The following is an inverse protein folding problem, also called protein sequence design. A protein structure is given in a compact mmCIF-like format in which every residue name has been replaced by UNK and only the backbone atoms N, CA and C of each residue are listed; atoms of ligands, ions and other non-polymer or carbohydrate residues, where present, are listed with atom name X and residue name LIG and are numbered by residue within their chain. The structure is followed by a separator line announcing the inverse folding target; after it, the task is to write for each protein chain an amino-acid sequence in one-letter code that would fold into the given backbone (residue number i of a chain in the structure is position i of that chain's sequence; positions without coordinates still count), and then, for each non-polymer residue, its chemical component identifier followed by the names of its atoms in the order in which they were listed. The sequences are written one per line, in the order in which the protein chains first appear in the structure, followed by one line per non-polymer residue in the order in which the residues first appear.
data_IF_361653262167
#
_entry.id   IF_361653262167
#
_cell.length_a   1.000
_cell.length_b   1.000
_cell.length_c   1.000
_cell.angle_alpha   90.00
_cell.angle_beta   90.00
_cell.angle_gamma   90.00
#
_symmetry.space_group_name_H-M   'P 1'
#
loop_
_entity.id
_entity.type
_entity.pdbx_description
1 polymer ?
#
# COMPACT_ATOMS: atom_id res chain seq x y z
N UNK A 1 -16.95 2.39 31.20
CA UNK A 1 -15.93 1.41 30.08
C UNK A 1 -16.30 2.45 28.78
N UNK A 2 -15.10 3.49 28.65
CA UNK A 2 -15.40 4.66 27.70
C UNK A 2 -14.40 3.98 26.12
N UNK A 3 -14.92 3.55 24.73
CA UNK A 3 -14.38 3.66 23.44
C UNK A 3 -13.21 5.06 24.24
N UNK A 4 -11.89 4.12 23.82
CA UNK A 4 -11.03 5.25 23.47
C UNK A 4 -11.67 5.88 22.14
N UNK A 5 -11.33 7.38 22.63
CA UNK A 5 -11.79 7.91 21.11
C UNK A 5 -10.94 7.59 20.12
N UNK A 6 -11.53 7.18 19.16
CA UNK A 6 -10.90 7.43 17.33
C UNK A 6 -10.77 8.89 16.96
N UNK A 7 -9.59 9.56 18.03
CA UNK A 7 -9.16 10.96 16.99
C UNK A 7 -8.29 10.68 16.82
N UNK A 8 -7.88 10.05 15.55
CA UNK A 8 -6.73 10.43 14.82
C UNK A 8 -5.41 11.51 15.17
N UNK A 9 -5.83 12.25 15.29
CA UNK A 9 -5.79 13.93 15.31
C UNK A 9 -4.98 13.79 17.19
N UNK A 10 -5.64 13.48 18.46
CA UNK A 10 -4.94 13.19 19.48
C UNK A 10 -3.93 11.87 19.49
N UNK A 11 -3.96 11.29 18.67
CA UNK A 11 -3.22 10.00 18.38
C UNK A 11 -2.09 10.54 17.57
N UNK A 12 -1.76 11.54 16.73
CA UNK A 12 -0.76 11.62 16.39
C UNK A 12 0.15 12.88 17.38
N UNK A 13 -0.35 13.50 18.22
CA UNK A 13 0.40 14.05 19.09
C UNK A 13 0.77 13.84 20.27
N UNK A 14 0.58 12.12 20.44
CA UNK A 14 1.09 11.27 21.38
C UNK A 14 2.22 10.31 20.78
N UNK A 15 1.76 10.23 19.30
CA UNK A 15 2.69 9.47 18.78
C UNK A 15 4.47 10.72 18.52
N UNK A 16 3.82 12.21 18.27
CA UNK A 16 5.15 13.00 17.60
C UNK A 16 6.17 12.42 19.39
N UNK A 17 5.30 12.53 21.00
CA UNK A 17 6.11 12.24 22.09
C UNK A 17 6.92 11.05 22.23
N UNK A 18 6.07 9.90 21.70
CA UNK A 18 6.91 9.15 21.59
C UNK A 18 7.87 8.50 20.55
N UNK A 19 7.86 9.22 19.16
CA UNK A 19 9.52 9.39 18.63
C UNK A 19 9.96 10.09 19.09
N UNK A 20 10.26 11.03 19.74
CA UNK A 20 10.79 11.96 20.39
C UNK A 20 11.63 11.01 21.78
N UNK A 21 11.03 10.33 22.37
CA UNK A 21 11.83 9.86 23.17
C UNK A 21 12.51 8.33 23.41
N UNK A 22 11.93 7.61 21.62
CA UNK A 22 12.70 6.44 21.36
C UNK A 22 12.63 6.42 19.98
N UNK A 23 13.88 7.29 19.67
CA UNK A 23 13.51 7.66 18.11
C UNK A 23 14.51 6.16 17.40
N UNK A 24 14.61 5.03 17.68
CA UNK A 24 15.11 3.72 17.38
C UNK A 24 14.58 2.75 17.94
N UNK A 25 14.61 1.77 17.05
CA UNK A 25 14.03 0.28 17.66
C UNK A 25 12.78 0.11 17.86
N UNK A 26 12.36 -1.22 17.77
CA UNK A 26 10.92 -1.62 17.78
C UNK A 26 9.92 -0.99 18.25
N UNK A 27 10.16 0.29 19.05
CA UNK A 27 8.98 1.15 19.48
C UNK A 27 8.85 2.21 18.84
N UNK A 28 9.90 2.69 17.85
CA UNK A 28 9.97 3.77 17.12
C UNK A 28 9.42 2.92 15.70
N UNK A 29 9.09 1.70 15.52
CA UNK A 29 8.68 1.70 14.41
C UNK A 29 7.27 1.36 14.41
N UNK A 30 6.88 0.68 15.58
CA UNK A 30 5.30 0.84 15.98
C UNK A 30 4.61 1.71 15.69
N UNK A 31 5.13 2.70 16.75
CA UNK A 31 5.20 4.42 16.49
C UNK A 31 4.73 4.77 14.78
N UNK A 32 5.15 4.76 14.28
CA UNK A 32 5.32 5.12 12.73
C UNK A 32 4.28 4.62 12.12
N UNK A 33 4.23 3.03 12.32
CA UNK A 33 2.82 2.65 11.93
C UNK A 33 1.75 3.42 12.79
N UNK A 34 1.19 2.99 13.34
CA UNK A 34 0.50 4.15 13.91
C UNK A 34 -0.04 5.41 13.85
N UNK A 35 1.00 5.92 13.25
CA UNK A 35 1.42 7.70 12.61
C UNK A 35 0.80 7.19 11.15
N UNK A 36 1.20 6.60 10.59
CA UNK A 36 0.62 5.84 8.73
C UNK A 36 -0.53 5.60 9.25
N UNK A 37 -1.40 5.01 10.29
CA UNK A 37 -2.63 4.84 10.17
C UNK A 37 -3.52 5.78 10.75
N UNK A 38 -3.17 6.29 11.10
CA UNK A 38 -3.86 7.83 11.80
C UNK A 38 -4.07 9.18 10.46
N UNK A 39 -2.85 8.82 9.49
CA UNK A 39 -2.88 9.55 8.83
C UNK A 39 -3.35 9.82 7.61
N UNK A 40 -3.62 7.84 7.23
CA UNK A 40 -4.88 7.67 6.51
C UNK A 40 -6.10 7.97 6.78
N UNK A 41 -6.27 7.49 7.80
CA UNK A 41 -7.73 7.31 8.66
C UNK A 41 -7.87 9.24 8.58
N UNK A 42 -7.14 10.50 8.60
CA UNK A 42 -7.36 11.76 8.32
C UNK A 42 -7.38 12.06 6.84
N UNK A 43 -7.48 11.21 5.91
CA UNK A 43 -7.14 11.55 4.34
C UNK A 43 -6.00 12.07 4.49
N UNK A 44 -4.96 12.14 4.79
CA UNK A 44 -4.00 12.77 4.85
C UNK A 44 -2.65 11.70 4.44
N UNK A 45 -3.08 11.21 3.28
CA UNK A 45 -2.62 10.18 2.39
C UNK A 45 -1.01 11.19 1.47
N UNK A 46 -0.80 11.93 1.48
CA UNK A 46 0.71 12.38 1.23
C UNK A 46 1.94 12.52 2.16
N UNK A 47 1.45 12.91 3.72
CA UNK A 47 2.11 12.39 4.45
C UNK A 47 2.40 11.11 5.18
N UNK A 48 1.83 10.30 5.05
CA UNK A 48 1.50 9.26 5.03
C UNK A 48 2.14 8.45 4.23
N UNK A 49 2.50 8.84 2.75
CA UNK A 49 3.42 8.23 1.95
C UNK A 49 4.84 8.90 2.13
N UNK A 50 5.04 9.98 2.40
CA UNK A 50 6.46 10.71 2.83
C UNK A 50 7.02 10.04 4.18
N UNK A 51 6.12 9.66 5.31
CA UNK A 51 6.53 9.02 6.18
C UNK A 51 7.07 7.36 5.86
N UNK A 52 6.33 6.68 5.11
CA UNK A 52 6.74 5.42 4.08
C UNK A 52 8.08 5.42 3.20
N UNK A 53 8.05 6.52 2.76
CA UNK A 53 9.33 6.58 1.54
C UNK A 53 10.73 6.84 2.57
N UNK A 54 10.83 8.10 3.38
CA UNK A 54 11.98 8.04 4.61
C UNK A 54 12.04 6.88 5.40
N UNK A 55 11.42 5.42 5.11
CA UNK A 55 11.96 4.83 6.09
C UNK A 55 11.84 3.42 5.48
N UNK A 56 12.84 3.21 4.31
CA UNK A 56 12.12 2.17 3.42
C UNK A 56 12.38 0.39 4.17
N UNK A 57 13.26 0.99 5.42
CA UNK A 57 13.60 -0.31 5.61
C UNK A 57 11.92 -1.12 6.83
N UNK A 58 10.73 -0.02 6.67
CA UNK A 58 9.86 -0.12 7.52
C UNK A 58 8.69 -1.26 6.35
N UNK A 59 8.55 -0.94 5.13
CA UNK A 59 8.08 -1.97 4.47
C UNK A 59 8.96 -3.30 4.18
N UNK A 60 10.27 -3.17 3.95
CA UNK A 60 11.33 -4.36 4.12
C UNK A 60 10.66 -5.39 5.59
N UNK A 61 10.88 -4.70 6.34
CA UNK A 61 10.24 -5.55 8.17
C UNK A 61 9.16 -5.89 8.34
N UNK A 62 8.25 -5.02 7.65
CA UNK A 62 6.64 -4.97 8.27
C UNK A 62 5.67 -5.85 6.88
N UNK A 63 6.28 -6.02 5.92
CA UNK A 63 5.97 -7.47 5.19
C UNK A 63 5.37 -6.59 3.92
N UNK A 64 4.52 -7.79 3.06
CA UNK A 64 3.85 -7.10 1.80
C UNK A 64 2.44 -6.41 1.38
N UNK A 65 2.33 -6.14 2.93
CA UNK A 65 1.26 -5.18 3.03
C UNK A 65 1.10 -4.00 2.96
N UNK A 66 2.56 -3.48 3.63
CA UNK A 66 3.10 -2.30 4.05
C UNK A 66 3.83 -1.86 2.49
N UNK A 67 4.06 -2.44 1.31
CA UNK A 67 4.33 -2.01 0.68
C UNK A 67 3.34 -2.50 -0.74
N UNK A 68 2.23 -3.11 -0.68
CA UNK A 68 1.26 -3.11 -1.54
C UNK A 68 0.67 -1.19 -1.00
N UNK A 69 0.73 -1.42 0.31
CA UNK A 69 -0.27 0.05 0.42
C UNK A 69 0.72 1.53 0.35
N UNK A 70 2.13 1.65 0.14
CA UNK A 70 3.14 2.47 -0.54
C UNK A 70 3.03 2.40 -1.99
N UNK A 71 2.45 1.26 -2.89
CA UNK A 71 2.44 1.44 -4.25
C UNK A 71 0.86 2.22 -4.65
N UNK A 72 -0.15 1.29 -3.50
CA UNK A 72 -1.39 2.33 -3.94
C UNK A 72 -1.48 4.08 -3.68
N UNK A 73 -0.54 4.31 -2.56
CA UNK A 73 -0.32 5.88 -2.66
C UNK A 73 0.48 6.32 -3.51
N UNK A 74 1.76 5.87 -4.11
CA UNK A 74 2.61 6.38 -5.04
C UNK A 74 1.61 6.08 -6.45
N UNK A 75 1.10 5.20 -6.43
CA UNK A 75 -0.02 5.30 -7.90
C UNK A 75 -0.93 6.35 -7.80
N UNK A 76 -1.47 6.96 -6.78
CA UNK A 76 -2.15 7.89 -6.66
C UNK A 76 -1.66 9.30 -6.51
N UNK A 77 -0.02 9.50 -6.01
CA UNK A 77 0.82 10.09 -6.24
C UNK A 77 1.33 10.28 -7.56
N UNK A 78 0.98 9.62 -8.71
CA UNK A 78 1.49 9.75 -10.40
C UNK A 78 2.75 8.92 -10.31
N UNK A 79 3.70 8.24 -9.50
CA UNK A 79 4.67 8.17 -9.15
C UNK A 79 4.53 6.38 -9.68
N UNK A 80 4.19 6.25 -10.70
CA UNK A 80 3.65 4.77 -11.44
C UNK A 80 4.88 4.02 -11.40
N UNK A 81 6.34 3.98 -11.63
CA UNK A 81 7.43 3.56 -12.00
C UNK A 81 7.48 2.92 -10.47
N UNK A 82 7.58 3.69 -9.35
CA UNK A 82 7.94 3.35 -8.06
C UNK A 82 7.21 2.35 -7.20
N UNK A 83 5.64 2.76 -7.65
CA UNK A 83 4.53 1.89 -7.26
C UNK A 83 4.28 0.30 -8.08
N UNK A 84 4.64 0.10 -9.60
CA UNK A 84 5.29 -1.06 -9.49
C UNK A 84 5.80 -1.64 -8.89
N UNK A 85 7.12 -1.15 -8.86
CA UNK A 85 8.18 -1.83 -8.02
C UNK A 85 7.55 -2.81 -6.47
N UNK A 86 7.17 -1.29 -6.09
CA UNK A 86 6.09 -1.90 -4.66
C UNK A 86 5.13 -3.05 -4.67
N UNK A 87 4.43 -2.97 -5.97
CA UNK A 87 3.81 -4.18 -6.08
C UNK A 87 4.48 -5.68 -6.56
N UNK A 88 5.17 -5.56 -7.64
CA UNK A 88 5.93 -6.51 -7.84
C UNK A 88 6.54 -7.60 -6.76
N UNK A 89 7.41 -6.71 -5.27
CA UNK A 89 7.80 -7.07 -5.08
C UNK A 89 6.69 -7.48 -3.67
N UNK A 90 5.69 -7.36 -3.54
CA UNK A 90 4.21 -7.98 -3.18
C UNK A 90 3.47 -9.44 -3.45
N UNK A 91 3.76 -9.23 -5.47
CA UNK A 91 2.81 -10.24 -5.92
C UNK A 91 3.07 -11.49 -5.46
N UNK A 92 4.41 -11.82 -4.19
CA UNK A 92 4.25 -13.07 -3.58
C UNK A 92 4.08 -13.23 -1.86
N UNK A 93 3.00 -12.20 -1.95
CA UNK A 93 2.38 -12.32 -0.27
C UNK A 93 1.52 -13.76 -0.45
N UNK A 94 1.94 -14.36 1.12
CA UNK A 94 1.34 -15.20 1.55
C UNK A 94 -0.30 -15.43 1.66
N UNK A 95 -0.75 -14.15 2.13
CA UNK A 95 -1.99 -13.83 2.06
C UNK A 95 -2.58 -13.00 0.57
N UNK A 96 -3.27 -13.97 0.25
CA UNK A 96 -4.30 -14.00 -0.96
C UNK A 96 -4.65 -12.84 -1.24
N UNK A 97 -5.43 -12.03 -0.46
CA UNK A 97 -5.72 -10.76 -0.61
C UNK A 97 -4.76 -9.35 -0.40
N UNK A 98 -3.61 -9.77 -0.20
CA UNK A 98 -2.55 -8.47 -0.41
C UNK A 98 -2.08 -9.39 -1.67
N UNK A 99 -1.90 -10.54 -2.13
CA UNK A 99 -0.99 -10.66 -3.48
C UNK A 99 -2.11 -10.07 -4.29
N UNK A 100 -3.70 -10.33 -4.12
CA UNK A 100 -4.22 -10.06 -4.82
C UNK A 100 -4.60 -8.35 -5.56
N UNK A 101 -4.35 -7.43 -4.72
CA UNK A 101 -4.26 -5.62 -4.61
C UNK A 101 -2.55 -6.23 -5.58
N UNK A 102 -1.62 -6.50 -5.03
CA UNK A 102 -0.21 -6.46 -5.77
C UNK A 102 -0.46 -6.23 -7.10
N UNK A 103 -1.05 -7.86 -7.72
CA UNK A 103 -0.86 -8.75 -9.12
C UNK A 103 -1.78 -7.04 -9.46
N UNK A 104 -3.19 -6.99 -9.37
CA UNK A 104 -4.02 -6.10 -9.84
C UNK A 104 -3.35 -4.59 -9.92
N UNK A 105 -2.87 -4.25 -8.63
CA UNK A 105 -1.86 -2.67 -8.71
C UNK A 105 -0.45 -2.53 -9.49
N UNK A 106 0.20 -3.81 -9.69
CA UNK A 106 1.08 -4.06 -10.61
C UNK A 106 0.31 -3.80 -12.67
N UNK A 107 -0.27 -4.27 -12.46
CA UNK A 107 -1.38 -4.20 -14.31
C UNK A 107 -1.67 -2.46 -14.25
N UNK A 108 -2.23 -2.50 -13.46
CA UNK A 108 -2.77 -0.51 -13.76
C UNK A 108 -1.15 0.23 -13.31
N UNK A 109 -0.38 -0.30 -12.97
CA UNK A 109 0.40 0.99 -13.48
C UNK A 109 1.33 0.51 -14.36
N UNK A 110 1.71 -0.84 -14.89
CA UNK A 110 2.21 -1.33 -16.14
C UNK A 110 0.99 0.02 -16.96
N UNK A 111 -0.02 0.02 -16.91
CA UNK A 111 -1.13 1.40 -17.91
C UNK A 111 -0.65 2.01 -17.89
N UNK A 112 -0.48 2.58 -17.00
CA UNK A 112 -0.21 3.99 -16.86
C UNK A 112 1.13 4.49 -17.05
N UNK A 113 1.79 3.62 -17.14
CA UNK A 113 3.29 3.39 -17.83
C UNK A 113 3.15 3.56 -19.40
N UNK A 114 2.00 3.18 -20.33
CA UNK A 114 1.80 2.93 -21.53
C UNK A 114 2.45 1.40 -22.21
N UNK A 115 2.73 0.50 -20.74
CA UNK A 115 3.52 -0.64 -21.16
C UNK A 115 2.46 -1.58 -21.12
N UNK A 116 0.99 -1.28 -22.44
CA UNK A 116 -0.59 -2.10 -22.14
C UNK A 116 -0.47 -3.49 -22.89
N UNK A 117 0.87 -4.09 -23.32
CA UNK A 117 1.16 -5.48 -23.81
C UNK A 117 1.19 -6.23 -22.30
N UNK A 118 1.70 -5.87 -21.57
CA UNK A 118 2.39 -6.49 -19.70
C UNK A 118 1.17 -6.54 -19.16
N UNK A 119 0.80 -4.95 -19.02
CA UNK A 119 -0.26 -4.61 -18.61
C UNK A 119 -1.90 -5.67 -18.74
N UNK A 120 -2.14 -6.12 -19.88
CA UNK A 120 -2.82 -6.78 -20.83
C UNK A 120 -2.34 -8.38 -20.09
N UNK A 121 -1.37 -8.56 -20.22
CA UNK A 121 -0.80 -10.34 -19.50
C UNK A 121 -0.92 -10.35 -18.33
N UNK A 122 -0.88 -9.34 -17.68
CA UNK A 122 -1.05 -9.39 -16.03
C UNK A 122 -2.17 -9.42 -16.01
N UNK A 123 -3.03 -8.60 -16.36
CA UNK A 123 -4.46 -8.80 -15.75
C UNK A 123 -5.40 -10.25 -16.63
N UNK A 124 -4.60 -10.92 -17.84
CA UNK A 124 -4.88 -12.04 -17.73
C UNK A 124 -4.51 -12.91 -16.83
N UNK A 125 -3.31 -13.07 -16.33
CA UNK A 125 -2.90 -13.61 -15.11
C UNK A 125 -3.45 -13.65 -13.49
N UNK A 126 -4.04 -12.51 -13.43
CA UNK A 126 -4.57 -12.29 -12.60
C UNK A 126 -6.19 -12.70 -12.63
N UNK A 127 -7.11 -13.21 -13.59
CA UNK A 127 -8.32 -13.53 -14.21
C UNK A 127 -8.26 -14.69 -13.71
N UNK A 128 -6.57 -15.16 -14.43
CA UNK A 128 -6.56 -16.92 -13.86
C UNK A 128 -6.36 -17.48 -12.65
N UNK A 129 -5.22 -16.51 -11.45
CA UNK A 129 -5.69 -16.79 -10.24
C UNK A 129 -6.33 -16.36 -9.47
N UNK A 130 -7.49 -15.43 -9.93
CA UNK A 130 -8.43 -14.68 -8.84
C UNK A 130 -9.44 -14.64 -9.97
N UNK A 131 -10.30 -15.97 -10.31
CA UNK A 131 -11.58 -15.86 -11.41
C UNK A 131 -12.70 -14.93 -10.92
N UNK A 132 -12.58 -14.93 -9.26
CA UNK A 132 -13.68 -14.42 -8.54
C UNK A 132 -13.03 -13.08 -7.81
N UNK A 133 -12.41 -12.88 -7.87
CA UNK A 133 -11.34 -11.93 -6.97
C UNK A 133 -12.28 -10.10 -6.83
N UNK A 134 -11.88 -9.79 -6.03
CA UNK A 134 -12.56 -8.44 -5.68
C UNK A 134 -12.57 -7.53 -7.32
N UNK A 135 -11.52 -7.50 -8.00
CA UNK A 135 -11.19 -6.37 -9.25
C UNK A 135 -11.18 -7.71 -10.54
N UNK A 136 -12.39 -8.52 -10.71
CA UNK A 136 -12.29 -9.44 -11.67
C UNK A 136 -13.18 -8.95 -12.50
N UNK A 137 -14.07 -7.92 -11.86
CA UNK A 137 -14.95 -7.37 -13.18
C UNK A 137 -14.43 -6.19 -13.60
N UNK A 138 -13.36 -5.53 -12.65
CA UNK A 138 -12.51 -4.38 -13.78
C UNK A 138 -11.47 -4.73 -14.60
N UNK A 139 -10.48 -6.28 -14.22
CA UNK A 139 -10.07 -6.43 -15.16
C UNK A 139 -10.66 -7.07 -16.59
N UNK A 140 -11.49 -7.83 -16.48
CA UNK A 140 -12.30 -8.29 -17.50
C UNK A 140 -12.53 -7.22 -18.32
N UNK A 141 -13.18 -5.75 -17.68
CA UNK A 141 -13.81 -4.22 -18.41
C UNK A 141 -12.36 -4.12 -18.95
N UNK A 142 -11.20 -3.87 -18.67
CA UNK A 142 -9.50 -3.28 -19.37
C UNK A 142 -9.58 -4.28 -20.71
N UNK A 143 -9.84 -5.45 -20.39
CA UNK A 143 -9.84 -6.76 -21.24
C UNK A 143 -10.56 -6.28 -22.21
N UNK A 144 -11.25 -5.95 -22.27
CA UNK A 144 -12.24 -5.97 -22.86
C UNK A 144 -13.56 -7.17 -23.40
N UNK A 145 -13.47 -7.84 -22.14
CA UNK A 145 -14.09 -9.20 -22.39
C UNK A 145 -15.70 -8.76 -21.76
#
# INVERSE_FOLDING_TARGET
QLRQAHQPAAALESLDALEARFPNGALADAARLARIEALLSLGRAADALALLDGAPGLSALKGQELLVLRGELRESAGRHVEALADFQAATRAPLAAVRERAVYGAAGALARLGRDEEARAALEAYLDDFPAGRFAAAARTALGR
#
